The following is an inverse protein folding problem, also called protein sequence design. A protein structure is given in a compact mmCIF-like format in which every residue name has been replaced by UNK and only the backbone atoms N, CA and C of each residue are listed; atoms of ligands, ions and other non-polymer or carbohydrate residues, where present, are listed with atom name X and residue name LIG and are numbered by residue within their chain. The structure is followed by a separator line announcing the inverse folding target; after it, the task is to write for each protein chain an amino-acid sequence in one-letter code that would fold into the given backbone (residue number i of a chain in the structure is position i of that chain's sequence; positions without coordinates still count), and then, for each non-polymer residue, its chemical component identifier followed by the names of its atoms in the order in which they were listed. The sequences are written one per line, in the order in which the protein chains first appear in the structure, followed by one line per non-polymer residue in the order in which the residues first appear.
data_IF_285575903386
#
_entry.id   IF_285575903386
#
_cell.length_a   1.000
_cell.length_b   1.000
_cell.length_c   1.000
_cell.angle_alpha   90.00
_cell.angle_beta   90.00
_cell.angle_gamma   90.00
#
_symmetry.space_group_name_H-M   'P 1'
#
loop_
_entity.id
_entity.type
_entity.pdbx_description
1 polymer ?
#
# COMPACT_ATOMS: atom_id res chain seq x y z
N UNK A 1 9.11 31.27 1.97
CA UNK A 1 8.62 30.72 0.47
C UNK A 1 8.85 29.26 0.74
N UNK A 2 8.03 28.55 0.94
CA UNK A 2 7.88 27.12 0.84
C UNK A 2 8.27 26.59 -0.79
N UNK A 3 9.10 26.16 -1.11
CA UNK A 3 9.49 25.73 -2.35
C UNK A 3 8.37 24.43 -2.49
N UNK A 4 7.59 24.28 -3.63
CA UNK A 4 6.81 23.53 -3.99
C UNK A 4 7.80 22.13 -5.16
N UNK A 5 8.15 21.64 -3.96
CA UNK A 5 8.59 20.10 -4.54
C UNK A 5 7.50 19.70 -5.69
N UNK A 6 8.32 19.33 -6.84
CA UNK A 6 7.81 18.89 -7.54
C UNK A 6 7.49 17.56 -7.17
N UNK A 7 5.89 17.21 -6.81
CA UNK A 7 5.82 15.63 -6.15
C UNK A 7 5.86 15.07 -7.55
N UNK A 8 6.56 14.27 -8.16
CA UNK A 8 7.13 13.26 -9.38
C UNK A 8 5.52 12.55 -9.21
N UNK A 9 4.24 13.11 -10.34
CA UNK A 9 3.12 12.22 -10.32
C UNK A 9 2.87 10.45 -10.39
N UNK A 10 2.72 9.80 -9.44
CA UNK A 10 2.86 8.68 -10.05
C UNK A 10 1.48 8.29 -11.06
N UNK A 11 1.83 7.62 -12.02
CA UNK A 11 0.80 7.43 -12.98
C UNK A 11 -0.20 5.81 -12.37
N UNK A 12 -1.09 5.87 -12.75
CA UNK A 12 -1.63 4.34 -12.17
C UNK A 12 -1.09 2.90 -12.74
N UNK A 13 -1.13 2.16 -12.03
CA UNK A 13 -0.33 0.69 -12.57
C UNK A 13 -1.19 0.13 -13.74
N UNK A 14 -2.43 0.46 -13.96
CA UNK A 14 -3.54 -0.24 -14.57
C UNK A 14 -4.20 0.59 -15.74
N UNK A 15 -4.15 1.87 -15.37
CA UNK A 15 -4.57 3.16 -16.67
C UNK A 15 -3.96 4.50 -16.93
N UNK A 16 -4.40 5.36 -17.26
CA UNK A 16 -3.52 6.61 -17.99
C UNK A 16 -3.95 7.79 -17.13
N UNK A 17 -4.67 7.04 -15.74
CA UNK A 17 -4.60 8.11 -15.11
C UNK A 17 -3.37 8.74 -13.96
N UNK A 18 -2.92 9.58 -13.34
CA UNK A 18 -2.00 10.32 -12.72
C UNK A 18 -2.67 10.67 -11.38
N UNK A 19 -1.98 10.48 -10.35
CA UNK A 19 -2.07 10.94 -8.61
C UNK A 19 -1.06 11.91 -8.62
N UNK A 20 -1.31 12.31 -7.42
CA UNK A 20 -0.97 13.64 -6.46
C UNK A 20 0.70 12.44 -5.83
N UNK A 21 0.35 11.22 -5.13
CA UNK A 21 0.74 10.31 -4.44
C UNK A 21 0.57 8.81 -4.39
N UNK A 22 1.21 7.96 -4.04
CA UNK A 22 1.77 7.05 -4.74
C UNK A 22 0.09 6.30 -4.03
N UNK A 23 0.03 6.69 -2.48
CA UNK A 23 -1.09 5.97 -1.38
C UNK A 23 -2.60 6.86 -2.13
N UNK A 24 -2.92 7.54 -2.81
CA UNK A 24 -3.74 8.26 -3.65
C UNK A 24 -4.04 7.13 -4.81
N UNK A 25 -3.07 6.67 -5.26
CA UNK A 25 -2.82 6.10 -6.68
C UNK A 25 -3.84 4.85 -5.68
N UNK A 26 -3.14 3.93 -4.77
CA UNK A 26 -3.60 2.97 -3.99
C UNK A 26 -5.05 2.90 -3.94
N UNK A 27 -5.37 3.72 -3.53
CA UNK A 27 -7.14 4.10 -3.65
C UNK A 27 -7.99 4.19 -4.22
N UNK A 28 -7.23 4.12 -5.58
CA UNK A 28 -8.03 4.30 -7.00
C UNK A 28 -8.46 2.66 -7.39
N UNK A 29 -6.88 2.04 -6.91
CA UNK A 29 -7.19 0.82 -7.08
C UNK A 29 -7.72 -0.23 -6.43
N UNK A 30 -7.69 0.78 -4.96
CA UNK A 30 -8.34 -0.16 -4.35
C UNK A 30 -9.94 -0.41 -4.17
N UNK A 31 -10.85 0.90 -4.71
CA UNK A 31 -12.29 1.11 -5.20
C UNK A 31 -12.72 0.12 -6.43
N UNK A 32 -11.93 -0.84 -7.13
CA UNK A 32 -12.46 -1.68 -8.05
C UNK A 32 -12.80 -0.93 -9.33
N UNK A 33 -12.83 0.46 -9.67
CA UNK A 33 -13.39 1.21 -10.51
C UNK A 33 -11.98 1.39 -11.48
N UNK A 34 -10.92 0.54 -11.14
CA UNK A 34 -9.51 1.03 -12.08
C UNK A 34 -9.25 -0.33 -12.39
N UNK A 35 -9.79 -0.86 -13.56
CA UNK A 35 -9.45 -2.07 -14.74
C UNK A 35 -9.18 -3.37 -13.80
N UNK A 36 -10.57 -4.21 -13.30
CA UNK A 36 -10.93 -5.40 -12.33
C UNK A 36 -10.43 -5.61 -10.99
N UNK A 37 -9.30 -4.71 -10.80
CA UNK A 37 -8.18 -4.64 -9.70
C UNK A 37 -9.21 -4.36 -8.50
N UNK A 38 -9.20 -4.86 -7.23
CA UNK A 38 -9.59 -4.15 -5.94
C UNK A 38 -9.32 -4.42 -5.06
N UNK A 39 -9.03 -3.85 -3.77
CA UNK A 39 -8.68 -4.42 -2.49
C UNK A 39 -8.70 -5.37 -1.77
N UNK A 40 -8.94 -6.65 -2.36
CA UNK A 40 -9.01 -7.98 -2.71
C UNK A 40 -7.43 -8.66 -2.94
N UNK A 41 -7.25 -8.13 -4.48
CA UNK A 41 -6.61 -8.22 -5.28
C UNK A 41 -5.24 -7.67 -4.94
N UNK A 42 -4.99 -6.73 -4.37
CA UNK A 42 -4.09 -5.96 -3.92
C UNK A 42 -3.16 -6.16 -2.48
N UNK A 43 -4.18 -6.67 -1.53
CA UNK A 43 -4.27 -7.15 -0.29
C UNK A 43 -3.44 -9.04 -0.32
N UNK A 44 -4.02 -9.64 -1.75
CA UNK A 44 -2.96 -10.74 -1.73
C UNK A 44 -1.97 -10.89 -2.75
N UNK A 45 -1.89 -9.56 -3.24
CA UNK A 45 -0.17 -9.45 -3.72
C UNK A 45 0.84 -8.79 -2.20
N UNK A 46 0.22 -8.05 -1.37
CA UNK A 46 0.82 -7.68 -0.17
C UNK A 46 1.13 -9.16 0.48
N UNK A 47 -0.03 -9.97 0.68
CA UNK A 47 0.84 -10.99 1.38
C UNK A 47 1.44 -11.83 1.01
N UNK A 48 1.97 -11.96 -0.59
CA UNK A 48 3.01 -12.90 -1.22
C UNK A 48 4.04 -12.34 -1.20
N UNK A 49 4.07 -11.17 -0.43
CA UNK A 49 5.55 -10.07 -0.76
C UNK A 49 6.76 -10.90 0.66
N UNK A 50 7.49 -11.22 0.03
CA UNK A 50 8.89 -11.66 1.19
C UNK A 50 8.81 -11.03 1.98
N UNK A 51 8.61 -9.51 2.52
CA UNK A 51 8.88 -8.82 3.40
C UNK A 51 7.89 -8.71 4.32
N UNK A 52 6.27 -9.40 3.69
CA UNK A 52 4.98 -9.40 4.47
C UNK A 52 5.46 -9.18 6.15
N UNK A 53 5.81 -9.63 6.68
CA UNK A 53 5.98 -9.55 8.32
C UNK A 53 6.48 -8.48 8.69
N UNK A 54 7.44 -7.39 7.95
CA UNK A 54 7.35 -5.88 8.29
C UNK A 54 6.27 -5.20 8.01
N UNK A 55 5.21 -5.32 7.25
CA UNK A 55 4.11 -4.67 7.14
C UNK A 55 2.51 -5.17 7.38
N UNK A 56 2.29 -6.47 7.78
CA UNK A 56 1.20 -7.41 8.18
C UNK A 56 1.09 -7.62 9.23
N UNK A 57 0.01 -7.66 10.00
CA UNK A 57 0.22 -8.72 11.19
C UNK A 57 0.34 -10.24 10.72
N UNK A 58 0.95 -11.17 11.75
CA UNK A 58 1.06 -12.17 11.68
C UNK A 58 -0.58 -13.17 11.50
N UNK A 59 -1.46 -12.84 12.53
CA UNK A 59 -2.50 -13.31 12.16
C UNK A 59 -3.55 -13.09 11.12
N UNK A 60 -2.91 -11.94 10.54
CA UNK A 60 -4.20 -11.36 9.22
C UNK A 60 -3.22 -12.10 7.99
N UNK A 61 -2.18 -12.62 7.95
CA UNK A 61 -1.31 -12.97 6.82
C UNK A 61 -2.43 -13.70 5.72
N UNK A 62 -2.84 -14.98 6.86
CA UNK A 62 -3.09 -16.32 6.05
C UNK A 62 -4.46 -15.49 5.26
N UNK A 63 -5.36 -15.14 6.20
CA UNK A 63 -6.69 -14.51 4.99
C UNK A 63 -6.52 -13.42 4.04
N UNK A 64 -5.67 -12.66 4.34
CA UNK A 64 -4.89 -11.76 3.23
C UNK A 64 -4.53 -12.61 2.08
N UNK A 65 -3.86 -13.88 2.45
CA UNK A 65 -3.25 -14.39 0.98
C UNK A 65 -4.02 -15.28 0.17
N UNK A 66 -5.46 -15.76 0.95
CA UNK A 66 -6.32 -16.30 0.32
C UNK A 66 -7.70 -16.35 0.11
N UNK A 67 -8.08 -15.17 0.95
CA UNK A 67 -9.50 -14.45 0.99
C UNK A 67 -9.48 -12.93 0.62
N UNK A 68 -8.20 -12.34 0.76
CA UNK A 68 -7.81 -10.77 0.28
C UNK A 68 -8.49 -10.25 1.21
N UNK A 69 -9.00 -10.88 2.08
CA UNK A 69 -9.69 -9.74 3.31
C UNK A 69 -9.48 -10.23 4.53
N UNK A 70 -9.60 -9.47 5.57
CA UNK A 70 -9.55 -10.25 6.64
C UNK A 70 -11.42 -10.58 7.43
N UNK A 71 -11.14 -11.47 8.23
CA UNK A 71 -13.08 -11.90 9.23
C UNK A 71 -13.43 -11.11 9.75
N UNK A 72 -12.55 -10.02 10.55
CA UNK A 72 -12.91 -8.84 11.03
C UNK A 72 -12.44 -7.88 10.51
N UNK A 73 -13.11 -6.72 11.27
CA UNK A 73 -12.79 -5.59 10.47
C UNK A 73 -11.72 -4.91 11.46
N UNK A 74 -10.42 -5.80 11.56
CA UNK A 74 -8.68 -5.18 11.79
C UNK A 74 -8.27 -4.37 11.11
N UNK A 75 -7.16 -3.86 11.68
CA UNK A 75 -6.05 -3.66 10.78
C UNK A 75 -4.67 -4.09 10.76
N UNK A 76 -5.28 -5.10 9.12
CA UNK A 76 -3.75 -5.68 9.53
C UNK A 76 -2.69 -5.58 8.88
N UNK A 77 -2.72 -4.13 8.32
CA UNK A 77 -1.25 -3.46 8.17
C UNK A 77 -0.53 -2.54 9.74
N UNK A 78 0.59 -2.55 9.06
CA UNK A 78 1.13 -1.96 10.43
C UNK A 78 2.54 -0.75 9.63
N UNK A 79 2.92 0.13 10.03
CA UNK A 79 4.23 0.88 10.06
C UNK A 79 5.30 -0.08 10.24
N UNK A 80 6.14 -0.31 9.49
CA UNK A 80 7.44 -1.24 9.85
C UNK A 80 8.54 -0.36 10.94
N UNK A 81 8.18 1.02 10.77
CA UNK A 81 9.15 2.01 11.51
C UNK A 81 8.06 2.32 12.91
N UNK A 82 7.12 2.18 12.75
CA UNK A 82 6.10 3.12 14.41
C UNK A 82 5.43 2.27 14.57
N UNK A 83 5.22 1.17 14.41
CA UNK A 83 4.22 0.06 14.26
C UNK A 83 2.70 0.55 14.54
N UNK A 84 2.29 1.69 13.89
CA UNK A 84 1.06 2.17 13.62
C UNK A 84 -0.16 1.27 12.80
N UNK A 85 -0.87 0.78 13.71
CA UNK A 85 -1.43 0.10 12.63
C UNK A 85 -2.60 0.64 11.76
N UNK A 86 -3.17 0.42 10.36
CA UNK A 86 -3.41 0.61 9.21
C UNK A 86 -4.82 -0.52 8.44
N UNK A 87 -6.01 -0.05 8.43
CA UNK A 87 -7.00 -0.84 8.04
C UNK A 87 -6.26 -0.66 6.74
N UNK A 88 -5.85 -0.15 5.48
CA UNK A 88 -5.81 -0.34 3.82
C UNK A 88 -4.69 0.09 3.78
N UNK A 89 -4.01 -0.69 2.94
CA UNK A 89 -2.59 -1.04 1.67
C UNK A 89 -2.36 0.64 1.77
N UNK A 90 -3.68 1.29 0.96
CA UNK A 90 -3.31 2.52 0.85
C UNK A 90 -3.16 3.77 2.30
N UNK A 91 -4.03 3.45 3.21
CA UNK A 91 -3.22 3.99 4.51
C UNK A 91 -2.07 4.13 4.84
N UNK A 92 -1.44 2.78 4.60
CA UNK A 92 0.12 2.54 5.23
C UNK A 92 1.11 3.66 3.56
N UNK A 93 0.56 3.88 3.12
CA UNK A 93 1.09 4.20 1.74
C UNK A 93 0.98 5.84 2.43
N UNK A 94 -0.22 6.25 2.42
CA UNK A 94 -0.72 7.97 2.97
C UNK A 94 0.49 7.75 4.43
N UNK A 95 0.78 7.03 5.26
CA UNK A 95 1.30 7.36 6.28
C UNK A 95 2.83 7.50 6.08
N UNK A 96 3.21 6.90 5.10
CA UNK A 96 4.92 6.85 5.29
C UNK A 96 4.95 8.14 4.06
N UNK A 97 4.04 8.75 3.35
CA UNK A 97 4.07 9.89 2.37
C UNK A 97 3.80 11.33 3.60
N UNK A 98 3.32 11.06 4.60
CA UNK A 98 2.92 12.25 5.50
C UNK A 98 3.71 12.51 6.74
N UNK A 99 5.16 12.16 6.26
CA UNK A 99 6.26 12.48 7.34
C UNK A 99 5.50 12.66 8.87
N UNK A 100 4.78 11.67 9.38
CA UNK A 100 4.28 11.58 10.61
C UNK A 100 5.42 10.56 11.32
N UNK A 101 6.15 10.07 10.80
CA UNK A 101 7.05 9.07 11.21
C UNK A 101 8.69 8.86 10.32
N UNK A 102 9.58 8.15 10.78
CA UNK A 102 10.69 7.93 9.67
C UNK A 102 10.84 7.23 8.67
N UNK A 103 9.48 6.69 8.53
CA UNK A 103 9.57 5.59 7.22
C UNK A 103 9.17 6.57 6.32
N UNK A 104 9.52 6.13 5.56
CA UNK A 104 9.67 6.40 3.49
C UNK A 104 9.54 5.39 2.50
N UNK A 105 8.67 6.06 1.27
CA UNK A 105 8.46 5.02 0.74
C UNK A 105 9.94 4.50 -0.17
N UNK A 106 11.21 5.09 -0.09
CA UNK A 106 11.95 4.63 -0.88
C UNK A 106 12.94 3.80 0.30
N UNK A 107 12.28 3.22 1.78
CA UNK A 107 12.77 2.21 2.26
C UNK A 107 12.75 0.80 1.88
N UNK A 108 13.78 -0.09 2.28
CA UNK A 108 14.13 -1.37 1.71
C UNK A 108 12.68 -1.75 1.58
N UNK A 109 11.55 -1.74 2.76
CA UNK A 109 10.56 -2.69 2.68
C UNK A 109 9.28 -2.06 1.64
N UNK A 110 9.30 -0.90 1.75
CA UNK A 110 8.58 -0.08 1.10
C UNK A 110 8.12 -0.09 -0.37
N UNK A 111 10.04 0.37 -0.47
CA UNK A 111 10.29 -0.05 -2.15
C UNK A 111 10.16 -1.47 -2.46
N UNK A 112 10.16 -2.47 -1.83
CA UNK A 112 9.86 -3.65 -2.29
C UNK A 112 8.44 -4.12 -2.63
N UNK A 113 7.89 -3.91 -1.69
CA UNK A 113 6.05 -3.67 -2.03
C UNK A 113 5.97 -3.22 -3.11
N UNK A 114 6.22 -1.84 -3.43
CA UNK A 114 5.63 -0.75 -4.39
C UNK A 114 6.25 -1.47 -5.94
N UNK A 115 7.22 -2.21 -5.75
CA UNK A 115 8.02 -2.86 -6.99
C UNK A 115 7.24 -4.31 -7.45
N UNK A 116 6.56 -4.77 -6.06
CA UNK A 116 5.98 -6.11 -6.29
C UNK A 116 4.64 -6.04 -6.90
N UNK A 117 3.77 -4.75 -6.24
CA UNK A 117 2.08 -4.08 -6.36
C UNK A 117 2.64 -3.56 -8.06
N UNK A 118 3.45 -3.06 -8.73
CA UNK A 118 4.03 -2.76 -10.31
C UNK A 118 4.11 -4.02 -10.96
N UNK A 119 4.47 -4.96 -10.59
CA UNK A 119 4.89 -6.29 -11.38
C UNK A 119 3.35 -7.16 -11.33
N UNK A 120 2.92 -7.30 -10.21
CA UNK A 120 1.57 -8.02 -10.11
C UNK A 120 0.58 -7.78 -10.61
N UNK A 121 0.45 -6.62 -11.52
CA UNK A 121 -0.71 -5.47 -12.45
C UNK A 121 -0.22 -5.24 -13.65
#
# INVERSE_FOLDING_TARGET
MPIRLIVAESGCLCCEKKFKTYGGMIIHLECGTCDNTDYIDLNKLAAQCLKWSHFIYEDCREELLYEGDTLYDEDPFYCPTCDTPLPKLSSLFQHVESSKCEETLDSPTMKHLRNLLAKGL
#
